data_IF_169333848819
#
_entry.id   IF_169333848819
#
_cell.length_a   1.000
_cell.length_b   1.000
_cell.length_c   1.000
_cell.angle_alpha   90.00
_cell.angle_beta   90.00
_cell.angle_gamma   90.00
#
_symmetry.space_group_name_H-M   'P 1'
#
loop_
_entity.id
_entity.type
_entity.pdbx_description
1 polymer ?
#
# COMPACT_ATOMS: atom_id res chain seq x y z
N UNK A 1 -22.10 -6.95 6.65
CA UNK A 1 -21.12 -6.06 5.86
C UNK A 1 -20.83 -5.11 6.70
N UNK A 2 -20.43 -4.44 8.19
CA UNK A 2 -19.90 -3.84 8.73
C UNK A 2 -18.75 -4.38 9.05
N UNK A 3 -18.27 -5.69 9.63
CA UNK A 3 -17.68 -6.14 10.23
C UNK A 3 -16.25 -6.05 9.65
N UNK A 4 -16.63 -6.76 7.78
CA UNK A 4 -15.53 -6.61 6.96
C UNK A 4 -14.67 -5.51 6.74
N UNK A 5 -15.92 -4.22 6.84
CA UNK A 5 -15.40 -3.01 6.29
C UNK A 5 -14.59 -2.42 7.68
N UNK A 6 -14.96 -2.78 8.53
CA UNK A 6 -13.79 -2.44 9.87
C UNK A 6 -12.71 -2.80 9.92
N UNK A 7 -12.78 -3.78 9.69
CA UNK A 7 -11.38 -4.75 9.50
C UNK A 7 -10.24 -3.97 8.05
N UNK A 8 -10.95 -4.17 7.26
CA UNK A 8 -10.30 -3.20 6.03
C UNK A 8 -9.73 -2.48 6.92
N UNK A 9 -10.35 -0.82 7.25
CA UNK A 9 -9.98 0.37 7.45
C UNK A 9 -9.00 0.09 8.54
N UNK A 10 -8.97 -1.02 9.18
CA UNK A 10 -7.80 -1.14 10.42
C UNK A 10 -6.70 -2.05 9.77
N UNK A 11 -6.63 -2.94 9.00
CA UNK A 11 -5.85 -3.69 8.68
C UNK A 11 -5.19 -3.04 7.29
N UNK A 12 -5.54 -2.16 6.35
CA UNK A 12 -5.01 -1.55 5.71
C UNK A 12 -4.10 -0.23 6.22
N UNK A 13 -4.08 0.65 7.12
CA UNK A 13 -2.97 1.31 7.70
C UNK A 13 -1.82 0.17 8.18
N UNK A 14 -2.46 -0.63 8.97
CA UNK A 14 -1.70 -1.83 9.43
C UNK A 14 -0.60 -2.57 8.21
N UNK A 15 -1.35 -2.62 7.39
CA UNK A 15 -0.28 -3.13 5.90
C UNK A 15 0.84 -2.06 5.33
N UNK A 16 -0.08 -0.59 5.15
CA UNK A 16 0.89 0.44 4.58
C UNK A 16 2.04 0.30 5.76
N UNK A 17 1.92 0.69 6.63
CA UNK A 17 3.45 0.35 7.99
C UNK A 17 4.07 -0.75 7.74
N UNK A 18 3.59 -1.96 7.92
CA UNK A 18 4.41 -3.54 7.56
C UNK A 18 5.11 -2.94 6.15
N UNK A 19 4.54 -2.58 5.04
CA UNK A 19 5.04 -2.49 3.70
C UNK A 19 5.97 -1.03 3.65
N UNK A 20 5.96 -0.57 4.18
CA UNK A 20 6.55 0.92 4.35
C UNK A 20 8.46 0.26 5.30
N UNK A 21 7.83 -0.64 6.25
CA UNK A 21 9.47 -1.14 6.94
C UNK A 21 9.70 -2.02 5.92
N UNK A 22 9.30 -2.65 5.66
CA UNK A 22 9.77 -3.58 4.39
C UNK A 22 10.91 -3.02 3.22
N UNK A 23 10.01 -2.19 2.51
CA UNK A 23 10.69 -1.19 1.06
C UNK A 23 11.98 -0.39 2.35
N UNK A 24 11.89 -0.14 3.40
CA UNK A 24 13.27 0.75 3.89
C UNK A 24 13.99 -0.29 4.37
N UNK A 25 13.89 -1.51 4.96
CA UNK A 25 14.88 -2.89 4.94
C UNK A 25 15.16 -3.34 3.88
N UNK A 26 14.57 -3.14 2.52
CA UNK A 26 15.49 -3.72 1.44
C UNK A 26 16.24 -2.42 0.51
N UNK A 27 15.47 -1.29 0.96
CA UNK A 27 16.82 -0.72 0.52
C UNK A 27 17.47 -0.09 1.35
N UNK A 28 18.11 -0.27 2.61
CA UNK A 28 19.25 -0.49 3.32
C UNK A 28 19.86 -1.49 2.92
N UNK A 29 19.48 -2.86 2.80
CA UNK A 29 20.21 -4.13 2.48
C UNK A 29 20.70 -3.84 1.03
N UNK A 30 19.78 -3.29 0.01
CA UNK A 30 20.50 -3.59 -1.03
C UNK A 30 20.47 -1.69 -1.54
N UNK A 31 21.45 -1.10 -1.20
CA UNK A 31 21.87 0.41 -1.31
C UNK A 31 21.84 0.74 -2.92
N UNK A 32 21.71 0.17 -3.61
CA UNK A 32 21.43 0.83 -5.43
C UNK A 32 20.59 0.08 -6.36
N UNK A 33 19.50 -0.50 -6.03
CA UNK A 33 18.50 -0.82 -7.22
C UNK A 33 17.18 -0.05 -7.15
N UNK A 34 17.11 0.15 -8.50
CA UNK A 34 16.41 1.07 -8.68
C UNK A 34 14.52 1.01 -8.68
N UNK A 35 14.74 -0.25 -8.37
CA UNK A 35 13.50 -0.69 -7.92
C UNK A 35 12.56 -0.63 -7.01
N UNK A 36 13.83 -0.34 -6.18
CA UNK A 36 13.01 0.34 -4.44
C UNK A 36 12.12 1.20 -4.65
N UNK A 37 12.68 2.51 -5.62
CA UNK A 37 12.24 4.17 -5.89
C UNK A 37 10.18 3.69 -6.33
N UNK A 38 10.22 2.74 -7.30
CA UNK A 38 8.64 2.19 -7.49
C UNK A 38 8.25 1.81 -6.54
N UNK A 39 8.42 0.58 -5.47
CA UNK A 39 8.18 0.01 -4.25
C UNK A 39 7.69 1.05 -3.32
N UNK A 40 8.30 2.44 -3.49
CA UNK A 40 7.61 3.94 -2.84
C UNK A 40 7.06 4.39 -3.37
N UNK A 41 6.76 4.20 -4.51
CA UNK A 41 5.43 4.70 -5.65
C UNK A 41 4.41 3.90 -4.97
N UNK A 42 4.79 2.65 -5.33
CA UNK A 42 3.27 1.86 -5.03
C UNK A 42 3.13 2.13 -3.84
N UNK A 43 3.54 2.46 -2.53
CA UNK A 43 3.48 2.61 -1.04
C UNK A 43 2.31 3.98 -1.34
N UNK A 44 2.76 4.99 -1.73
CA UNK A 44 2.13 6.65 -1.88
C UNK A 44 0.77 6.38 -2.51
N UNK A 45 0.74 4.88 -3.66
CA UNK A 45 -0.90 4.82 -4.36
C UNK A 45 -1.58 4.30 -3.51
N UNK A 46 -1.02 3.21 -2.76
CA UNK A 46 -1.56 2.78 -1.33
C UNK A 46 -2.67 3.92 -0.42
N UNK A 47 -1.79 4.55 0.05
CA UNK A 47 -2.26 5.33 1.15
C UNK A 47 -2.67 7.04 0.21
N UNK A 48 -3.20 6.71 -0.93
CA UNK A 48 -4.22 7.53 -2.02
C UNK A 48 -5.37 7.04 -2.04
N UNK A 49 -5.19 5.34 -2.06
CA UNK A 49 -6.23 4.54 -2.76
C UNK A 49 -7.15 4.57 -0.61
N UNK A 50 -6.29 4.39 -0.41
CA UNK A 50 -6.90 4.52 1.75
C UNK A 50 -7.33 5.99 1.81
N UNK A 51 -6.98 7.19 1.67
CA UNK A 51 -7.66 8.35 1.49
C UNK A 51 -9.10 8.23 0.94
N UNK A 52 -8.88 8.00 -0.36
CA UNK A 52 -10.24 7.76 -1.54
C UNK A 52 -11.03 7.18 -1.38
N UNK A 53 -10.68 6.01 -0.43
CA UNK A 53 -12.16 4.96 -0.02
C UNK A 53 -13.13 6.03 0.72
N UNK A 54 -13.01 6.65 1.58
CA UNK A 54 -13.64 7.68 1.80
C UNK A 54 -14.54 8.33 1.24
N UNK A 55 -14.13 8.62 0.31
CA UNK A 55 -15.07 9.49 -0.72
C UNK A 55 -15.38 8.55 -1.66
N UNK A 56 -14.76 7.94 -2.71
CA UNK A 56 -15.39 7.02 -3.40
C UNK A 56 -15.42 5.35 -3.03
N UNK A 57 -15.49 4.91 -2.55
CA UNK A 57 -14.98 3.56 -1.44
C UNK A 57 -14.32 2.31 -2.67
N UNK A 58 -15.21 2.10 -3.76
CA UNK A 58 -14.99 1.47 -4.93
C UNK A 58 -13.56 1.70 -5.50
N UNK A 59 -13.23 2.77 -6.04
CA UNK A 59 -12.02 3.41 -6.37
C UNK A 59 -11.11 3.54 -5.45
N UNK A 60 -11.27 3.51 -4.32
CA UNK A 60 -10.57 3.42 -2.97
C UNK A 60 -10.08 2.30 -3.20
N UNK A 61 -10.63 0.91 -2.84
CA UNK A 61 -10.42 -0.58 -2.80
C UNK A 61 -10.01 -0.98 -4.08
N UNK A 62 -10.11 -0.34 -5.54
CA UNK A 62 -9.63 -0.79 -6.69
C UNK A 62 -8.01 -0.11 -6.52
N UNK A 63 -7.91 0.74 -6.08
CA UNK A 63 -6.58 1.69 -6.25
C UNK A 63 -5.67 0.82 -4.79
N UNK A 64 -5.91 0.80 -3.69
CA UNK A 64 -5.25 -0.13 -2.49
C UNK A 64 -4.92 -1.93 -3.56
N UNK A 65 -6.00 -1.96 -3.82
CA UNK A 65 -5.62 -3.61 -4.75
C UNK A 65 -4.46 -3.36 -5.90
N UNK A 66 -4.94 -2.54 -6.29
CA UNK A 66 -3.67 -2.53 -7.66
C UNK A 66 -2.16 -2.00 -7.39
N UNK A 67 -2.27 -1.15 -6.03
CA UNK A 67 -0.78 -0.61 -5.60
C UNK A 67 -0.27 -2.07 -4.37
N UNK A 68 -0.93 -2.72 -4.05
CA UNK A 68 -0.29 -3.98 -3.55
C UNK A 68 -0.10 -5.13 -4.61
N UNK A 69 -0.76 -5.42 -5.70
CA UNK A 69 -0.33 -6.07 -6.81
C UNK A 69 0.74 -5.57 -7.39
N UNK A 70 1.40 -4.01 -7.35
CA UNK A 70 2.26 -3.46 -8.21
C UNK A 70 3.58 -3.82 -6.88
N UNK A 71 3.67 -3.52 -5.70
CA UNK A 71 4.40 -3.47 -4.98
C UNK A 71 4.81 -4.57 -4.53
N UNK A 72 4.38 -6.38 -4.86
CA UNK A 72 4.39 -7.32 -5.04
C UNK A 72 5.28 -7.65 -6.44
N UNK A 73 4.99 -7.32 -7.19
CA UNK A 73 5.45 -7.95 -8.77
C UNK A 73 6.76 -6.72 -8.86
N UNK A 74 7.26 -5.60 -8.32
CA UNK A 74 8.35 -4.95 -8.46
C UNK A 74 9.50 -5.55 -7.38
#
# INVERSE_FOLDING_TARGET
>A
MNVLRIGLNILIPFFIGFLAFATWMGYIAEHIRDDYNFKWIALLLMIAGYIIQFYKRTVGYVLVGLSVWWWFVL
#
